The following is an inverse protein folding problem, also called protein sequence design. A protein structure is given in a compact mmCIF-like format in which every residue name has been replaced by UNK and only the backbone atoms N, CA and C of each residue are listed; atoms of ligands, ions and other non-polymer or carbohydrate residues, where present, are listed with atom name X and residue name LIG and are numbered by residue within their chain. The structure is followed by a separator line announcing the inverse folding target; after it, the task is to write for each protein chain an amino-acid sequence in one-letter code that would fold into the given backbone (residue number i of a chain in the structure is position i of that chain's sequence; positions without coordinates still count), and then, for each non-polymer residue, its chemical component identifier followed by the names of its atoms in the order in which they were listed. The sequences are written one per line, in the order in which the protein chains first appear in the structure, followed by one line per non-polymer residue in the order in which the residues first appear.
data_IF_605619009874
#
_entry.id   IF_605619009874
#
_cell.length_a   1.000
_cell.length_b   1.000
_cell.length_c   1.000
_cell.angle_alpha   90.00
_cell.angle_beta   90.00
_cell.angle_gamma   90.00
#
_symmetry.space_group_name_H-M   'P 1'
#
loop_
_entity.id
_entity.type
_entity.pdbx_description
1 polymer ?
#
# COMPACT_ATOMS: atom_id res chain seq x y z
N UNK A 1 -13.92 -9.31 -10.69
CA UNK A 1 -14.33 -8.56 -9.01
C UNK A 1 -13.21 -8.49 -8.37
N UNK A 2 -12.11 -9.10 -8.21
CA UNK A 2 -10.95 -9.58 -6.99
C UNK A 2 -9.97 -8.50 -7.42
N UNK A 3 -9.65 -8.46 -8.91
CA UNK A 3 -8.79 -7.23 -9.24
C UNK A 3 -9.49 -5.64 -9.38
N UNK A 4 -10.68 -5.85 -9.21
CA UNK A 4 -11.59 -4.34 -9.33
C UNK A 4 -11.37 -4.19 -7.91
N UNK A 5 -11.90 -4.84 -7.01
CA UNK A 5 -11.69 -5.09 -5.08
C UNK A 5 -9.98 -4.44 -5.29
N UNK A 6 -9.40 -5.18 -5.54
CA UNK A 6 -7.73 -4.22 -4.97
C UNK A 6 -7.80 -3.44 -5.59
N UNK A 7 -7.82 -2.84 -7.17
CA UNK A 7 -8.08 -1.40 -7.29
C UNK A 7 -8.69 -0.56 -6.97
N UNK A 8 -9.71 -0.60 -6.04
CA UNK A 8 -10.61 0.04 -5.59
C UNK A 8 -9.76 0.32 -4.28
N UNK A 9 -9.44 -0.36 -3.53
CA UNK A 9 -8.58 -0.16 -2.62
C UNK A 9 -7.49 0.42 -2.37
N UNK A 10 -6.55 0.27 -3.49
CA UNK A 10 -5.63 1.11 -3.74
C UNK A 10 -6.11 3.07 -4.19
N UNK A 11 -6.70 3.09 -4.72
CA UNK A 11 -7.82 4.38 -5.02
C UNK A 11 -8.06 4.73 -3.87
N UNK A 12 -8.55 4.28 -2.61
CA UNK A 12 -8.95 4.89 -1.49
C UNK A 12 -8.00 5.17 -0.62
N UNK A 13 -6.89 4.29 -0.64
CA UNK A 13 -5.64 4.34 -0.07
C UNK A 13 -5.04 5.74 -0.39
N UNK A 14 -4.89 5.72 -1.44
CA UNK A 14 -4.14 7.27 -2.25
C UNK A 14 -4.95 8.01 -1.75
N UNK A 15 -6.37 8.54 -2.07
CA UNK A 15 -7.12 9.21 -1.49
C UNK A 15 -7.29 9.91 -0.39
N UNK A 16 -6.95 9.02 0.78
CA UNK A 16 -6.65 9.28 2.28
C UNK A 16 -5.39 9.56 2.56
N UNK A 17 -4.84 9.36 1.88
CA UNK A 17 -2.80 9.65 2.08
C UNK A 17 -2.85 11.49 1.30
N UNK A 18 -3.67 11.39 0.26
CA UNK A 18 -3.86 12.95 -0.39
C UNK A 18 -3.95 13.67 0.72
N UNK A 19 -5.46 13.53 0.80
CA UNK A 19 -6.14 14.36 1.98
C UNK A 19 -5.28 14.64 3.52
N UNK A 20 -4.97 13.23 4.18
CA UNK A 20 -3.76 13.58 5.32
C UNK A 20 -3.13 14.71 5.49
N UNK A 21 -2.40 14.81 3.74
CA UNK A 21 -0.95 14.97 3.44
C UNK A 21 -1.29 16.79 3.50
N UNK A 22 -2.87 17.33 3.02
CA UNK A 22 -3.20 18.59 2.25
C UNK A 22 -4.63 19.32 3.35
N UNK A 23 -4.66 18.48 4.77
CA UNK A 23 -5.72 19.14 5.43
C UNK A 23 -4.95 19.88 6.94
N UNK A 24 -5.11 20.81 7.14
CA UNK A 24 -4.57 22.21 7.54
C UNK A 24 -5.15 21.84 9.21
N UNK A 25 -6.08 20.76 9.52
CA UNK A 25 -6.54 20.56 11.44
C UNK A 25 -5.81 19.22 11.50
N UNK A 26 -5.55 19.32 12.78
CA UNK A 26 -4.72 18.08 13.51
C UNK A 26 -5.76 17.22 13.93
N UNK A 27 -6.74 17.46 14.42
CA UNK A 27 -7.78 16.62 14.27
C UNK A 27 -8.11 15.68 13.38
N UNK A 28 -8.36 16.05 11.87
CA UNK A 28 -9.06 15.82 11.13
C UNK A 28 -7.91 14.90 10.41
N UNK A 29 -6.74 15.19 10.20
CA UNK A 29 -5.62 14.54 10.21
C UNK A 29 -5.55 13.46 10.66
N UNK A 30 -5.19 13.16 11.97
CA UNK A 30 -5.62 12.11 13.11
C UNK A 30 -6.44 11.20 12.52
N UNK A 31 -7.68 11.53 12.09
CA UNK A 31 -8.74 10.94 11.75
C UNK A 31 -8.32 10.09 10.41
N UNK A 32 -7.99 11.11 9.44
CA UNK A 32 -7.18 10.39 7.93
C UNK A 32 -6.40 9.66 8.35
N UNK A 33 -5.10 9.61 9.05
CA UNK A 33 -4.50 8.41 9.64
C UNK A 33 -5.05 7.63 10.12
N UNK A 34 -5.51 7.18 11.00
CA UNK A 34 -6.52 6.42 11.36
C UNK A 34 -7.33 5.47 10.55
N UNK A 35 -8.07 6.34 9.35
CA UNK A 35 -8.64 5.03 8.67
C UNK A 35 -7.73 4.95 7.30
N UNK A 36 -6.57 5.51 6.91
CA UNK A 36 -5.47 4.84 6.35
C UNK A 36 -4.71 4.01 6.65
N UNK A 37 -4.93 3.63 7.86
CA UNK A 37 -3.98 2.41 8.65
C UNK A 37 -4.91 1.19 8.53
N UNK A 38 -6.56 1.67 8.38
CA UNK A 38 -7.47 0.69 8.56
C UNK A 38 -7.44 -0.18 6.99
N UNK A 39 -7.41 1.19 5.89
CA UNK A 39 -7.61 0.73 4.33
C UNK A 39 -6.19 -0.01 3.99
N UNK A 40 -5.02 0.28 4.61
CA UNK A 40 -3.61 -0.44 4.31
C UNK A 40 -3.86 -1.72 4.99
N UNK A 41 -4.47 -2.35 5.90
CA UNK A 41 -5.08 -3.05 6.69
C UNK A 41 -6.06 -4.20 5.81
N UNK A 42 -7.02 -3.23 5.38
CA UNK A 42 -7.95 -4.11 4.76
C UNK A 42 -7.66 -4.40 3.23
N UNK A 43 -6.35 -3.63 2.72
CA UNK A 43 -5.89 -4.00 1.28
C UNK A 43 -4.79 -5.27 1.48
N UNK A 44 -4.19 -5.47 1.84
CA UNK A 44 -3.49 -6.40 2.70
C UNK A 44 -3.75 -7.53 2.98
N UNK A 45 -5.33 -7.88 3.48
CA UNK A 45 -5.99 -9.02 3.40
C UNK A 45 -6.67 -9.40 2.36
N UNK A 46 -7.10 -8.56 1.24
CA UNK A 46 -8.04 -8.73 -0.18
C UNK A 46 -6.26 -9.09 -0.75
N UNK A 47 -5.21 -8.26 -0.89
CA UNK A 47 -4.18 -9.21 -1.30
C UNK A 47 -3.86 -10.23 -1.12
N UNK A 48 -3.78 -10.65 -0.07
CA UNK A 48 -3.24 -12.10 0.59
C UNK A 48 -4.28 -13.15 0.28
N UNK A 49 -5.54 -12.76 0.22
CA UNK A 49 -7.10 -13.68 0.06
C UNK A 49 -6.82 -14.04 -1.31
N UNK A 50 -5.95 -12.80 -2.45
CA UNK A 50 -6.59 -12.60 -4.08
C UNK A 50 -4.92 -13.51 -4.10
N UNK A 51 -3.67 -13.67 -3.55
CA UNK A 51 -2.73 -14.17 -3.73
C UNK A 51 -3.06 -15.83 -3.35
N UNK A 52 -3.73 -16.16 -2.46
CA UNK A 52 -3.82 -17.79 -2.01
C UNK A 52 -4.33 -18.08 -2.99
N UNK A 53 -5.26 -17.76 -3.44
CA UNK A 53 -6.04 -18.38 -4.54
C UNK A 53 -5.35 -18.12 -6.06
N UNK A 54 -4.49 -17.76 -6.29
CA UNK A 54 -3.82 -17.90 -7.54
C UNK A 54 -4.06 -17.15 -8.45
N UNK A 55 -5.17 -15.48 -8.11
CA UNK A 55 -5.95 -14.85 -8.82
C UNK A 55 -4.79 -13.63 -9.17
N UNK A 56 -3.55 -13.39 -8.32
CA UNK A 56 -3.04 -12.28 -8.30
C UNK A 56 -1.54 -12.89 -8.45
N UNK A 57 -0.37 -12.71 -9.37
CA UNK A 57 0.96 -13.02 -9.05
C UNK A 57 1.60 -11.37 -8.60
N UNK A 58 2.19 -11.80 -7.58
CA UNK A 58 3.33 -10.53 -7.75
C UNK A 58 4.52 -11.91 -7.52
N UNK A 59 5.65 -11.09 -8.65
CA UNK A 59 6.64 -11.63 -9.31
C UNK A 59 7.57 -10.74 -8.11
N UNK A 60 8.45 -11.36 -7.61
CA UNK A 60 9.49 -11.52 -6.36
C UNK A 60 10.48 -10.56 -7.19
N UNK A 61 10.98 -9.49 -6.27
CA UNK A 61 12.18 -8.75 -7.35
C UNK A 61 13.21 -9.82 -7.28
N UNK A 62 13.66 -9.45 -8.66
CA UNK A 62 15.29 -10.07 -8.46
C UNK A 62 16.16 -9.92 -7.42
N UNK A 63 16.69 -10.85 -6.54
CA UNK A 63 17.96 -10.70 -5.32
C UNK A 63 18.98 -9.70 -5.82
N UNK A 64 19.20 -10.26 -7.19
CA UNK A 64 20.61 -9.18 -7.35
C UNK A 64 20.01 -7.73 -7.85
N UNK A 65 18.82 -7.90 -7.80
CA UNK A 65 18.41 -5.80 -8.09
C UNK A 65 18.57 -5.19 -6.64
N UNK A 66 17.63 -6.63 -5.43
CA UNK A 66 17.58 -6.09 -4.50
C UNK A 66 19.10 -5.50 -3.34
N UNK A 67 20.00 -6.43 -4.11
CA UNK A 67 21.81 -6.73 -3.08
C UNK A 67 21.78 -5.65 -4.11
N UNK A 68 22.18 -4.97 -4.73
CA UNK A 68 22.51 -3.69 -5.97
C UNK A 68 22.12 -2.31 -5.16
N UNK A 69 20.64 -2.80 -5.13
CA UNK A 69 19.99 -1.36 -3.86
C UNK A 69 20.74 -1.24 -3.09
N UNK A 70 20.59 -2.16 -2.18
CA UNK A 70 21.25 -2.01 -1.06
C UNK A 70 22.66 -1.56 -0.75
N UNK A 71 23.50 -2.13 -1.64
CA UNK A 71 24.66 -1.69 -1.78
C UNK A 71 24.77 0.00 -2.03
N UNK A 72 23.88 0.16 -3.03
CA UNK A 72 24.02 1.74 -3.42
C UNK A 72 23.66 2.79 -2.67
N UNK A 73 22.68 2.02 -1.05
CA UNK A 73 22.49 3.17 -0.49
C UNK A 73 22.94 2.98 0.87
N UNK A 74 23.59 1.90 1.05
CA UNK A 74 24.34 1.54 2.15
C UNK A 74 25.61 2.45 2.38
N UNK A 75 25.99 3.45 0.98
CA UNK A 75 27.33 4.05 1.16
C UNK A 75 27.08 5.68 1.68
N UNK A 76 25.59 5.79 2.13
CA UNK A 76 25.14 7.24 2.55
C UNK A 76 25.39 7.65 4.30
#
# INVERSE_FOLDING_TARGET
MATDLLHSQKAITGDYNNYANECAGNEVKNLFMSILNEEHTIQHDVFSSISKRGWYSVESAPQDKVNQIKQQFSQG
#
